data_IF_492664312912
#
_entry.id   IF_492664312912
#
_cell.length_a   1.000
_cell.length_b   1.000
_cell.length_c   1.000
_cell.angle_alpha   90.00
_cell.angle_beta   90.00
_cell.angle_gamma   90.00
#
_symmetry.space_group_name_H-M   'P 1'
#
loop_
_entity.id
_entity.type
_entity.pdbx_description
1 polymer ?
#
# COMPACT_ATOMS: atom_id res chain seq x y z
N UNK A 1 -41.83 -28.62 26.18
CA UNK A 1 -42.39 -28.18 27.88
C UNK A 1 -41.21 -27.57 28.43
N UNK A 2 -41.28 -25.80 28.22
CA UNK A 2 -40.69 -24.87 29.38
C UNK A 2 -40.53 -25.39 30.72
N UNK A 3 -39.47 -24.85 31.53
CA UNK A 3 -39.71 -25.11 33.15
C UNK A 3 -38.30 -24.11 33.32
N UNK A 4 -38.46 -23.15 33.21
CA UNK A 4 -37.52 -22.51 33.79
C UNK A 4 -37.35 -22.37 35.38
N UNK A 5 -36.49 -21.91 36.57
CA UNK A 5 -36.45 -20.97 37.26
C UNK A 5 -36.10 -21.55 39.04
N UNK A 6 -35.03 -20.72 39.47
CA UNK A 6 -34.83 -20.35 40.77
C UNK A 6 -33.78 -20.87 41.55
N UNK A 7 -32.52 -19.96 41.92
CA UNK A 7 -31.76 -19.75 42.73
C UNK A 7 -32.26 -20.45 44.17
N UNK A 8 -30.99 -20.32 44.85
CA UNK A 8 -31.10 -20.96 46.49
C UNK A 8 -29.91 -20.45 47.07
N UNK A 9 -29.96 -19.27 47.84
CA UNK A 9 -28.77 -18.95 49.19
C UNK A 9 -27.06 -19.29 48.81
N UNK A 10 -26.61 -18.20 49.38
CA UNK A 10 -26.53 -17.50 50.19
C UNK A 10 -25.75 -17.45 51.80
N UNK A 11 -24.78 -17.02 52.56
CA UNK A 11 -24.10 -17.08 53.56
C UNK A 11 -22.60 -17.39 53.05
N UNK A 12 -21.66 -16.87 53.71
CA UNK A 12 -21.18 -16.24 54.99
C UNK A 12 -20.09 -15.03 54.88
N UNK A 13 -20.14 -14.00 56.04
CA UNK A 13 -18.70 -13.64 56.63
C UNK A 13 -18.00 -12.72 55.62
N UNK A 14 -16.99 -11.75 56.19
CA UNK A 14 -17.19 -11.20 57.48
C UNK A 14 -15.89 -10.09 57.37
N UNK A 15 -16.24 -9.02 58.33
CA UNK A 15 -15.50 -8.04 58.61
C UNK A 15 -13.82 -7.18 58.17
N UNK A 16 -13.77 -6.23 57.98
CA UNK A 16 -12.47 -5.80 57.81
C UNK A 16 -10.84 -5.31 58.34
N UNK A 17 -9.93 -5.51 57.59
CA UNK A 17 -9.47 -4.64 58.65
C UNK A 17 -8.63 -3.98 57.10
N UNK A 18 -8.27 -2.73 57.60
CA UNK A 18 -7.39 -1.50 56.47
C UNK A 18 -5.63 -1.89 57.67
N UNK A 19 -5.03 -2.19 57.31
CA UNK A 19 -3.45 -1.94 57.74
C UNK A 19 -2.83 -1.64 56.43
N UNK A 20 -1.41 -1.09 56.67
CA UNK A 20 -0.64 0.01 55.69
C UNK A 20 0.29 -1.32 55.87
N UNK A 21 1.32 -1.45 54.90
CA UNK A 21 2.53 -1.78 54.89
C UNK A 21 3.76 -3.41 55.16
N UNK A 22 3.91 -3.63 54.19
CA UNK A 22 5.55 -4.12 53.94
C UNK A 22 5.55 -5.21 55.43
N UNK A 23 5.85 -6.53 54.80
CA UNK A 23 7.63 -6.70 54.89
C UNK A 23 7.85 -8.33 54.06
N UNK A 24 8.63 -8.21 53.11
CA UNK A 24 9.11 -9.34 53.47
C UNK A 24 8.42 -10.98 54.33
N UNK A 25 8.10 -12.00 53.34
CA UNK A 25 8.74 -13.52 53.32
C UNK A 25 8.22 -14.58 52.17
N UNK A 26 8.94 -14.63 51.00
CA UNK A 26 9.67 -15.72 50.64
C UNK A 26 8.81 -16.55 50.09
N UNK A 27 8.83 -17.37 48.56
CA UNK A 27 9.24 -17.59 47.87
C UNK A 27 8.81 -19.26 48.34
N UNK A 28 8.01 -19.89 48.24
CA UNK A 28 7.63 -21.29 48.08
C UNK A 28 6.47 -21.01 47.73
N UNK A 29 6.40 -21.35 46.24
CA UNK A 29 4.61 -22.13 45.47
C UNK A 29 4.88 -21.31 43.99
N UNK A 30 5.63 -21.03 43.48
CA UNK A 30 6.40 -21.26 41.93
C UNK A 30 6.10 -22.04 41.43
N UNK A 31 5.76 -23.29 41.33
CA UNK A 31 6.16 -24.76 40.72
C UNK A 31 5.15 -25.04 39.51
N UNK A 32 4.06 -24.37 39.17
CA UNK A 32 2.95 -24.52 38.23
C UNK A 32 2.10 -23.30 37.81
N UNK A 33 3.29 -22.05 37.44
CA UNK A 33 2.62 -21.39 36.64
C UNK A 33 3.25 -21.55 35.44
N UNK A 34 2.81 -21.42 33.85
CA UNK A 34 3.41 -21.19 32.79
C UNK A 34 4.48 -19.96 32.88
N UNK A 35 5.12 -19.57 32.31
CA UNK A 35 6.34 -18.79 32.48
C UNK A 35 5.43 -17.47 31.74
N UNK A 36 4.95 -16.45 32.79
CA UNK A 36 4.63 -15.25 32.26
C UNK A 36 5.43 -14.51 31.54
N UNK A 37 5.50 -14.38 30.07
CA UNK A 37 6.37 -13.81 28.94
C UNK A 37 6.59 -12.46 29.61
N UNK A 38 7.35 -12.53 30.56
CA UNK A 38 7.62 -10.84 30.68
C UNK A 38 8.61 -10.50 30.31
N UNK A 39 9.48 -10.97 29.85
CA UNK A 39 10.94 -11.37 28.48
C UNK A 39 10.32 -11.23 27.24
N UNK A 40 9.74 -10.98 26.46
CA UNK A 40 9.39 -10.67 25.34
C UNK A 40 8.89 -9.61 24.60
N UNK A 41 8.58 -8.27 25.41
CA UNK A 41 9.19 -7.04 25.11
C UNK A 41 10.44 -6.65 25.40
N UNK A 42 11.20 -6.89 24.46
CA UNK A 42 12.66 -5.79 24.30
C UNK A 42 12.23 -4.73 23.96
N UNK A 43 11.37 -3.63 24.02
CA UNK A 43 11.65 -2.67 23.84
C UNK A 43 12.50 -2.02 22.05
N UNK A 44 13.24 -2.87 21.83
CA UNK A 44 13.53 -3.00 20.11
C UNK A 44 12.51 -3.82 20.03
N UNK A 45 11.27 -2.62 19.69
CA UNK A 45 10.51 -2.86 17.79
C UNK A 45 11.80 -3.00 17.33
N UNK A 46 12.55 -3.95 16.80
CA UNK A 46 12.89 -4.35 15.66
C UNK A 46 12.09 -4.00 14.46
N UNK A 47 12.35 -2.73 13.68
CA UNK A 47 11.40 -2.35 12.82
C UNK A 47 11.28 -3.62 12.06
N UNK A 48 10.13 -4.25 11.99
CA UNK A 48 10.27 -5.03 10.64
C UNK A 48 9.84 -4.00 9.51
N UNK A 49 10.99 -4.56 8.34
CA UNK A 49 11.34 -3.67 7.30
C UNK A 49 9.91 -3.77 6.41
N UNK A 50 9.58 -3.10 6.55
CA UNK A 50 7.96 -2.98 6.74
C UNK A 50 8.10 -1.77 5.28
N UNK A 51 8.26 -1.93 3.90
CA UNK A 51 8.87 -0.68 3.22
C UNK A 51 7.32 0.13 3.30
N UNK A 52 7.72 1.12 3.29
CA UNK A 52 6.27 2.46 2.93
C UNK A 52 5.72 1.97 2.15
N UNK A 53 4.61 1.62 1.59
CA UNK A 53 4.02 1.72 -0.17
C UNK A 53 4.39 2.99 -0.67
N UNK A 54 4.92 3.91 0.14
CA UNK A 54 5.62 5.16 -0.61
C UNK A 54 6.50 4.80 -1.42
N UNK A 55 7.92 4.25 -0.79
CA UNK A 55 8.97 3.36 -1.11
C UNK A 55 9.01 2.51 -1.62
N UNK A 56 8.03 1.84 -2.11
CA UNK A 56 7.87 0.68 -3.24
C UNK A 56 7.45 1.47 -4.60
N UNK A 57 6.39 2.52 -4.28
CA UNK A 57 6.04 3.43 -6.10
C UNK A 57 7.35 4.13 -6.21
N UNK A 58 8.03 4.40 -5.54
CA UNK A 58 9.73 5.27 -5.59
C UNK A 58 10.10 4.66 -6.37
N UNK A 59 10.51 3.45 -6.24
CA UNK A 59 11.74 2.47 -6.48
C UNK A 59 10.63 1.86 -7.66
N UNK A 60 9.60 1.52 -7.99
CA UNK A 60 8.85 1.83 -8.94
C UNK A 60 8.86 2.69 -10.08
N UNK A 61 9.21 4.18 -9.92
CA UNK A 61 9.36 4.98 -10.45
C UNK A 61 10.78 5.03 -11.04
N UNK A 62 11.66 4.95 -10.24
CA UNK A 62 13.03 5.18 -10.86
C UNK A 62 13.75 3.56 -11.96
N UNK A 63 13.04 3.14 -12.07
CA UNK A 63 13.08 1.47 -12.51
C UNK A 63 13.11 2.28 -14.29
N UNK A 64 12.38 3.54 -14.47
CA UNK A 64 12.47 3.56 -15.81
C UNK A 64 13.40 4.47 -16.17
N UNK A 65 14.41 5.14 -15.15
CA UNK A 65 15.42 6.21 -15.35
C UNK A 65 16.47 5.66 -16.41
N UNK A 66 16.57 6.65 -17.50
CA UNK A 66 17.58 6.13 -18.46
C UNK A 66 16.61 6.09 -19.66
N UNK A 67 15.05 5.23 -19.47
CA UNK A 67 14.55 4.78 -20.63
C UNK A 67 14.16 5.87 -21.65
N UNK A 68 14.52 5.53 -22.75
CA UNK A 68 13.22 6.49 -23.83
C UNK A 68 12.33 5.72 -24.32
N UNK A 69 11.33 7.02 -24.09
CA UNK A 69 9.83 6.20 -25.22
C UNK A 69 9.62 7.48 -26.01
N UNK A 70 9.24 7.16 -27.46
CA UNK A 70 9.42 8.01 -27.83
C UNK A 70 7.59 8.02 -28.64
N UNK A 71 6.58 7.45 -28.01
CA UNK A 71 5.02 6.82 -28.47
C UNK A 71 4.85 6.00 -27.88
N UNK A 72 3.39 6.22 -27.61
CA UNK A 72 2.88 4.71 -26.56
C UNK A 72 2.69 3.61 -26.64
N UNK A 73 3.23 3.27 -27.97
CA UNK A 73 3.36 1.81 -28.29
C UNK A 73 4.54 1.04 -27.71
N UNK A 74 5.50 1.97 -27.41
CA UNK A 74 6.74 2.15 -26.98
C UNK A 74 6.57 1.66 -25.32
N UNK A 75 5.82 2.38 -24.72
CA UNK A 75 5.22 2.50 -22.76
C UNK A 75 4.85 0.97 -22.80
N UNK A 76 3.87 0.86 -23.96
CA UNK A 76 2.65 -0.85 -24.02
C UNK A 76 4.14 -1.75 -23.64
N UNK A 77 5.16 -1.88 -24.71
CA UNK A 77 6.03 -2.92 -24.75
C UNK A 77 7.31 -2.79 -23.56
N UNK A 78 7.02 -1.54 -22.84
CA UNK A 78 8.24 -1.43 -21.66
C UNK A 78 6.88 -2.08 -20.07
N UNK A 79 5.98 -2.01 -20.89
CA UNK A 79 5.36 -2.21 -18.92
C UNK A 79 5.06 -4.12 -19.25
N UNK A 80 4.78 -4.63 -20.31
CA UNK A 80 4.97 -6.18 -20.87
C UNK A 80 6.04 -6.88 -20.34
N UNK A 81 7.29 -6.15 -20.59
CA UNK A 81 8.98 -6.00 -20.15
C UNK A 81 9.35 -6.11 -19.20
N UNK A 82 8.35 -5.38 -18.11
CA UNK A 82 8.48 -5.01 -16.63
C UNK A 82 7.67 -5.85 -16.10
N UNK A 83 6.84 -7.39 -16.72
CA UNK A 83 6.03 -7.85 -16.38
C UNK A 83 4.32 -7.37 -16.11
N UNK A 84 4.14 -6.58 -16.52
CA UNK A 84 2.43 -6.00 -15.84
C UNK A 84 1.72 -6.11 -17.60
N UNK A 85 1.11 -6.72 -17.47
CA UNK A 85 0.03 -7.30 -18.29
C UNK A 85 -1.23 -5.70 -18.83
N UNK A 86 -0.97 -5.43 -19.97
CA UNK A 86 -1.42 -4.14 -20.67
C UNK A 86 -2.78 -4.88 -20.80
N UNK A 87 -3.63 -4.47 -21.01
CA UNK A 87 -5.05 -4.86 -21.26
C UNK A 87 -5.80 -4.22 -22.57
N UNK A 88 -5.36 -2.63 -22.59
CA UNK A 88 -5.65 -1.17 -23.25
C UNK A 88 -5.00 -0.19 -22.86
N UNK A 89 -4.21 0.23 -24.08
CA UNK A 89 -3.58 1.80 -24.07
C UNK A 89 -3.71 2.17 -25.44
N UNK A 90 -4.74 2.88 -25.14
CA UNK A 90 -4.99 4.57 -26.06
C UNK A 90 -5.11 5.31 -25.88
N UNK A 91 -5.50 6.66 -26.74
CA UNK A 91 -5.31 7.84 -26.75
C UNK A 91 -6.92 8.58 -26.20
N UNK A 92 -7.08 9.34 -25.91
CA UNK A 92 -8.67 9.90 -25.71
C UNK A 92 -8.75 11.46 -25.44
N UNK A 93 -9.78 12.11 -25.97
CA UNK A 93 -9.91 13.73 -25.93
C UNK A 93 -10.68 13.29 -24.86
N UNK A 94 -10.85 13.84 -23.60
CA UNK A 94 -11.83 14.11 -22.65
C UNK A 94 -12.05 15.40 -22.11
N UNK A 95 -12.82 16.21 -22.43
CA UNK A 95 -13.13 18.18 -21.96
C UNK A 95 -12.56 18.54 -22.57
N UNK A 96 -11.36 18.40 -23.89
CA UNK A 96 -10.43 19.08 -24.36
C UNK A 96 -8.99 18.88 -23.84
N UNK A 97 -8.85 17.97 -22.88
CA UNK A 97 -7.47 17.18 -22.27
C UNK A 97 -6.96 16.12 -23.41
N UNK A 98 -6.19 15.57 -23.90
CA UNK A 98 -5.33 14.37 -24.48
C UNK A 98 -5.21 14.20 -23.03
N UNK A 99 -5.64 12.87 -23.04
CA UNK A 99 -5.88 11.78 -21.85
C UNK A 99 -5.43 10.39 -22.62
N UNK A 100 -4.14 10.03 -21.76
CA UNK A 100 -3.35 8.67 -22.08
C UNK A 100 -4.49 7.18 -21.23
N UNK A 101 -4.82 6.62 -21.47
CA UNK A 101 -5.89 5.57 -20.62
C UNK A 101 -5.23 4.13 -21.05
N UNK A 102 -4.89 3.85 -19.77
CA UNK A 102 -4.22 2.68 -19.37
C UNK A 102 -4.97 1.31 -18.76
N UNK A 103 -5.21 0.22 -18.81
CA UNK A 103 -5.74 -0.54 -18.65
C UNK A 103 -4.42 -1.83 -18.23
N UNK A 104 -3.85 -2.24 -16.56
CA UNK A 104 -3.63 -3.39 -16.46
C UNK A 104 -3.80 -4.37 -15.78
N UNK A 105 -3.24 -5.78 -15.62
CA UNK A 105 -3.68 -6.71 -15.10
C UNK A 105 -2.88 -6.75 -13.74
N UNK A 106 -3.41 -6.58 -11.95
CA UNK A 106 -2.23 -6.94 -11.16
C UNK A 106 -1.96 -8.29 -11.06
N UNK A 107 -1.25 -8.99 -10.55
CA UNK A 107 -1.47 -10.25 -10.62
C UNK A 107 -1.57 -10.42 -8.56
N UNK A 108 -2.28 -12.19 -9.02
CA UNK A 108 -2.27 -12.91 -7.57
C UNK A 108 -1.16 -12.84 -6.68
N UNK A 109 -0.27 -12.25 -6.63
CA UNK A 109 0.75 -12.18 -5.93
C UNK A 109 1.07 -11.00 -5.43
N UNK A 110 -0.16 -10.66 -4.36
CA UNK A 110 -0.04 -9.67 -3.87
C UNK A 110 1.08 -9.14 -2.82
N UNK A 111 2.24 -10.40 -3.11
CA UNK A 111 3.35 -9.91 -2.24
C UNK A 111 4.21 -8.99 -2.98
N UNK A 112 4.35 -8.68 -4.12
CA UNK A 112 4.62 -7.56 -5.17
C UNK A 112 3.99 -6.00 -5.25
N UNK A 113 2.90 -5.75 -4.68
CA UNK A 113 2.04 -4.89 -4.03
C UNK A 113 1.61 -3.88 -5.25
N UNK A 114 0.39 -3.99 -5.39
CA UNK A 114 -0.18 -2.21 -6.48
C UNK A 114 0.88 -1.46 -6.59
N UNK A 115 1.49 -1.06 -5.54
CA UNK A 115 2.43 0.38 -5.96
C UNK A 115 3.60 0.21 -6.61
N UNK A 116 4.23 -0.98 -6.70
CA UNK A 116 5.08 -1.38 -7.38
C UNK A 116 4.63 -1.02 -8.67
N UNK A 117 3.63 -1.54 -9.40
CA UNK A 117 3.35 -1.67 -10.52
C UNK A 117 2.61 0.14 -11.41
N UNK A 118 2.05 0.68 -10.11
CA UNK A 118 1.86 1.77 -10.44
C UNK A 118 3.57 2.91 -10.68
N UNK A 119 4.02 2.33 -9.51
CA UNK A 119 5.67 3.33 -9.87
C UNK A 119 5.92 3.27 -11.30
N UNK A 120 6.24 1.86 -11.74
CA UNK A 120 6.80 1.30 -13.12
C UNK A 120 5.86 2.35 -13.85
N UNK A 121 4.77 2.03 -14.08
CA UNK A 121 3.49 3.32 -15.18
C UNK A 121 3.90 4.08 -15.01
N UNK A 122 4.06 5.30 -13.87
CA UNK A 122 4.42 6.62 -13.57
C UNK A 122 5.89 6.88 -14.03
N UNK A 123 6.93 6.08 -14.04
CA UNK A 123 8.31 6.40 -14.01
C UNK A 123 8.12 6.13 -16.28
N UNK A 124 7.72 4.94 -16.46
CA UNK A 124 7.02 4.95 -18.05
C UNK A 124 6.63 6.07 -18.68
N UNK A 125 5.97 6.55 -18.19
CA UNK A 125 5.11 7.85 -18.54
C UNK A 125 5.99 9.59 -18.68
N UNK A 126 6.73 9.02 -17.25
CA UNK A 126 7.83 10.27 -17.35
C UNK A 126 8.51 9.80 -18.62
N UNK A 127 9.35 9.00 -18.90
CA UNK A 127 10.21 8.51 -19.90
C UNK A 127 9.51 8.95 -21.02
N UNK A 128 7.58 8.43 -21.32
CA UNK A 128 7.21 8.90 -22.51
C UNK A 128 6.90 10.59 -22.76
N UNK A 129 6.80 11.23 -21.62
CA UNK A 129 6.66 12.63 -21.67
C UNK A 129 7.97 13.43 -22.67
N UNK A 130 8.63 12.35 -21.60
CA UNK A 130 10.42 13.49 -22.27
C UNK A 130 11.14 12.92 -23.75
N UNK A 131 10.17 11.75 -23.84
CA UNK A 131 10.18 11.08 -25.22
C UNK A 131 9.27 12.83 -26.26
N UNK A 132 8.79 13.43 -26.30
CA UNK A 132 7.92 14.59 -26.64
C UNK A 132 6.69 13.78 -26.62
N UNK A 133 6.11 13.20 -26.41
CA UNK A 133 4.75 13.33 -25.88
C UNK A 133 3.92 14.24 -25.65
N UNK A 134 3.05 14.66 -25.80
CA UNK A 134 2.17 15.77 -25.75
C UNK A 134 0.64 15.41 -25.42
N UNK A 135 0.30 14.57 -24.06
CA UNK A 135 -0.67 14.44 -23.31
C UNK A 135 -0.67 15.35 -22.05
N UNK A 136 -2.03 15.63 -21.45
CA UNK A 136 -2.27 15.77 -20.51
C UNK A 136 -1.81 15.62 -19.24
N UNK A 137 -2.06 13.61 -19.30
CA UNK A 137 -2.28 13.15 -18.19
C UNK A 137 -2.35 11.56 -18.98
N UNK A 138 -2.24 10.93 -17.76
CA UNK A 138 -2.41 9.29 -17.95
C UNK A 138 -3.15 8.74 -16.62
N UNK A 139 -4.75 8.25 -17.40
CA UNK A 139 -6.08 7.52 -16.74
C UNK A 139 -5.38 6.14 -16.89
N UNK A 140 -5.05 5.27 -15.34
CA UNK A 140 -4.69 4.02 -15.27
C UNK A 140 -6.01 3.25 -14.52
N UNK A 141 -6.13 2.35 -15.49
CA UNK A 141 -7.41 1.35 -14.32
C UNK A 141 -6.75 0.02 -13.73
N UNK A 142 -6.59 -0.10 -12.76
CA UNK A 142 -6.22 -1.55 -12.38
C UNK A 142 -7.23 -2.64 -12.26
N UNK A 143 -6.85 -3.80 -13.05
CA UNK A 143 -8.22 -4.72 -12.98
C UNK A 143 -7.37 -6.06 -12.97
N UNK A 144 -8.27 -6.70 -11.97
CA UNK A 144 -8.25 -8.27 -11.66
C UNK A 144 -7.68 -8.73 -12.80
N UNK A 145 -7.36 -10.59 -12.56
CA UNK A 145 -7.63 -10.97 -13.85
C UNK A 145 -8.54 -11.71 -14.28
N UNK A 146 -9.67 -11.93 -13.65
CA UNK A 146 -11.31 -11.59 -14.35
C UNK A 146 -11.50 -10.23 -15.62
N UNK A 147 -10.74 -9.67 -15.33
CA UNK A 147 -10.55 -7.99 -16.10
C UNK A 147 -11.50 -7.19 -15.77
N UNK A 148 -12.00 -7.00 -14.27
CA UNK A 148 -12.70 -6.25 -13.84
C UNK A 148 -12.10 -5.31 -13.03
N UNK A 149 -12.49 -3.82 -13.25
CA UNK A 149 -11.39 -2.81 -12.45
C UNK A 149 -11.82 -2.67 -10.77
N UNK A 150 -10.86 -2.33 -10.47
CA UNK A 150 -10.85 -2.50 -8.70
C UNK A 150 -10.35 -1.45 -8.47
N UNK A 151 -9.73 -0.65 -8.61
CA UNK A 151 -9.15 0.72 -8.75
C UNK A 151 -8.82 1.79 -10.04
N UNK A 152 -8.43 2.78 -10.00
CA UNK A 152 -8.33 3.92 -10.81
C UNK A 152 -7.63 4.60 -10.40
N UNK A 153 -6.17 5.19 -11.06
CA UNK A 153 -5.49 6.24 -10.62
C UNK A 153 -4.85 7.65 -11.56
N UNK A 154 -4.38 8.54 -11.36
CA UNK A 154 -3.90 9.74 -12.34
C UNK A 154 -2.50 9.83 -12.06
N UNK A 155 -2.05 9.93 -13.39
CA UNK A 155 -0.62 10.03 -13.46
C UNK A 155 -0.64 11.91 -14.61
N UNK A 156 -0.51 13.34 -14.01
CA UNK A 156 -0.27 14.22 -14.33
C UNK A 156 1.27 14.70 -15.54
N UNK A 157 1.19 15.44 -16.35
CA UNK A 157 1.99 15.24 -17.21
C UNK A 157 2.93 16.45 -16.34
N UNK A 158 2.77 17.53 -16.07
CA UNK A 158 2.86 18.72 -14.96
C UNK A 158 3.99 17.99 -13.79
N UNK A 159 3.70 16.84 -12.79
CA UNK A 159 4.39 16.12 -12.01
C UNK A 159 5.58 15.44 -13.12
N UNK A 160 5.08 14.91 -13.82
CA UNK A 160 6.30 13.68 -14.71
C UNK A 160 7.61 14.78 -15.38
N UNK A 161 6.98 16.24 -15.59
CA UNK A 161 8.14 16.80 -15.80
C UNK A 161 8.30 17.48 -14.93
N UNK A 162 7.79 17.98 -14.12
CA UNK A 162 8.63 18.50 -12.15
C UNK A 162 9.82 17.51 -11.99
N UNK A 163 9.62 16.15 -12.04
CA UNK A 163 10.01 15.05 -11.59
C UNK A 163 11.48 14.79 -12.55
N UNK A 164 11.10 14.82 -14.05
CA UNK A 164 12.10 14.95 -14.86
C UNK A 164 13.06 15.83 -14.64
N UNK A 165 13.05 17.53 -14.59
CA UNK A 165 14.01 18.08 -14.51
C UNK A 165 14.40 17.98 -13.12
N UNK A 166 14.20 17.19 -12.46
CA UNK A 166 15.19 16.96 -10.99
C UNK A 166 14.01 18.34 -9.83
N UNK A 167 13.29 18.58 -10.07
CA UNK A 167 12.00 19.43 -9.35
C UNK A 167 11.55 19.15 -8.10
N UNK A 168 11.32 17.63 -8.19
CA UNK A 168 10.74 17.10 -7.12
C UNK A 168 11.12 15.40 -6.85
N UNK A 169 11.33 14.45 -5.77
CA UNK A 169 12.05 13.51 -5.48
C UNK A 169 10.88 12.52 -6.20
N UNK A 170 12.15 11.40 -6.66
CA UNK A 170 10.87 9.99 -6.88
C UNK A 170 9.47 9.76 -5.55
N UNK A 171 10.17 9.88 -4.30
CA UNK A 171 9.14 9.87 -3.56
C UNK A 171 7.96 10.76 -3.32
N UNK A 172 8.60 12.45 -3.85
CA UNK A 172 7.37 13.39 -3.60
C UNK A 172 6.52 12.66 -5.04
N UNK A 173 6.92 12.16 -6.01
CA UNK A 173 6.16 11.98 -7.16
C UNK A 173 5.22 10.78 -6.58
N UNK A 174 5.52 9.71 -6.49
CA UNK A 174 4.88 8.77 -6.03
C UNK A 174 3.97 8.82 -4.79
N UNK A 175 3.70 9.89 -3.93
CA UNK A 175 2.76 10.64 -3.29
C UNK A 175 1.85 11.31 -4.31
N UNK A 176 1.97 12.13 -5.10
CA UNK A 176 1.26 12.80 -5.52
C UNK A 176 0.73 11.53 -6.51
N UNK A 177 0.85 10.46 -7.41
CA UNK A 177 0.47 9.34 -7.71
C UNK A 177 -0.54 8.78 -7.43
N UNK A 178 -0.09 7.90 -5.75
CA UNK A 178 -0.96 7.84 -5.16
C UNK A 178 -2.09 8.13 -4.49
N UNK A 179 -1.83 9.90 -4.53
CA UNK A 179 -3.20 10.42 -3.68
C UNK A 179 -4.36 10.79 -5.00
N UNK A 180 -4.21 10.36 -5.76
CA UNK A 180 -5.40 10.02 -6.82
C UNK A 180 -5.63 8.56 -7.07
N UNK A 181 -5.39 7.59 -6.25
CA UNK A 181 -5.61 6.11 -6.16
C UNK A 181 -7.20 6.28 -5.72
N UNK A 182 -7.93 5.74 -6.50
CA UNK A 182 -9.79 5.81 -5.72
C UNK A 182 -10.01 3.83 -6.27
N UNK A 183 -10.49 3.36 -5.47
CA UNK A 183 -11.70 2.37 -5.55
C UNK A 183 -12.94 2.71 -6.82
N UNK A 184 -12.81 1.61 -7.54
CA UNK A 184 -13.76 1.59 -8.50
C UNK A 184 -15.32 1.26 -8.17
N UNK A 185 -16.31 1.61 -8.45
CA UNK A 185 -17.40 1.69 -7.27
C UNK A 185 -18.19 0.30 -8.38
#
# INVERSE_FOLDING_TARGET
MDRRTYLDRCAALGVAVAVAGCTDQTLEDAKDQPPVFDDVYDESSGSLPVEDEFDVVAAGIERADGVTLDEPAALEEFLVDAGIAVEHLAEAELHGDTVLELEHVVGETISEGNGRSMGIVAGGYTALVRGGYDGDELSASLLDPDGQTFGEYEVLTDWAEEYDAGGITAAVYASEVLHTLESAR
#
